data_IF_439554771374
#
_entry.id   IF_439554771374
#
_cell.length_a   1.000
_cell.length_b   1.000
_cell.length_c   1.000
_cell.angle_alpha   90.00
_cell.angle_beta   90.00
_cell.angle_gamma   90.00
#
_symmetry.space_group_name_H-M   'P 1'
#
loop_
_entity.id
_entity.type
_entity.pdbx_description
1 polymer ?
#
# COMPACT_ATOMS: atom_id res chain seq x y z
N UNK A 1 -23.29 39.79 38.40
CA UNK A 1 -24.00 39.70 36.94
C UNK A 1 -23.22 40.96 36.69
N UNK A 2 -22.38 40.31 35.06
CA UNK A 2 -22.19 39.12 34.82
C UNK A 2 -21.06 39.14 33.56
N UNK A 3 -20.26 37.73 34.03
CA UNK A 3 -19.32 37.26 32.61
C UNK A 3 -18.92 38.24 31.57
N UNK A 4 -17.51 37.94 31.75
CA UNK A 4 -16.14 38.42 30.12
C UNK A 4 -16.87 37.59 29.43
N UNK A 5 -16.49 37.89 28.32
CA UNK A 5 -16.74 37.38 27.31
C UNK A 5 -15.65 36.43 26.22
N UNK A 6 -15.59 35.69 26.16
CA UNK A 6 -14.27 34.99 25.16
C UNK A 6 -15.24 34.91 23.71
N UNK A 7 -14.35 35.66 22.66
CA UNK A 7 -14.50 35.35 21.73
C UNK A 7 -13.57 35.03 20.99
N UNK A 8 -12.72 33.78 20.90
CA UNK A 8 -12.74 32.63 19.92
C UNK A 8 -11.41 33.63 18.79
N UNK A 9 -10.01 33.18 19.24
CA UNK A 9 -9.05 32.55 18.47
C UNK A 9 -9.00 30.95 17.60
N UNK A 10 -9.93 31.01 16.77
CA UNK A 10 -10.22 29.80 16.51
C UNK A 10 -9.41 29.54 14.91
N UNK A 11 -7.94 29.52 15.18
CA UNK A 11 -7.31 29.16 13.94
C UNK A 11 -7.90 28.85 13.05
N UNK A 12 -7.34 29.17 11.60
CA UNK A 12 -7.28 28.95 10.22
C UNK A 12 -6.71 27.82 10.08
N UNK A 13 -7.36 26.77 10.07
CA UNK A 13 -7.60 25.40 10.09
C UNK A 13 -7.28 25.35 8.22
N UNK A 14 -6.76 25.95 8.08
CA UNK A 14 -6.07 25.70 6.54
C UNK A 14 -5.83 24.38 6.17
N UNK A 15 -7.44 24.53 4.79
CA UNK A 15 -7.80 23.14 4.64
C UNK A 15 -6.44 22.00 4.22
N UNK A 16 -6.42 21.20 4.87
CA UNK A 16 -5.22 19.98 4.81
C UNK A 16 -5.44 19.27 3.77
N UNK A 17 -5.01 19.89 2.43
CA UNK A 17 -5.02 19.36 0.99
C UNK A 17 -4.95 17.78 1.41
N UNK A 18 -5.47 17.04 1.27
CA UNK A 18 -5.59 15.35 1.17
C UNK A 18 -4.94 14.69 -0.02
N UNK A 19 -3.49 14.90 0.71
CA UNK A 19 -2.58 14.27 -0.55
C UNK A 19 -3.22 12.85 -1.50
N UNK A 20 -3.32 13.02 -2.14
CA UNK A 20 -3.84 12.28 -3.60
C UNK A 20 -2.87 11.11 -4.69
N UNK A 21 -2.67 9.99 -3.98
CA UNK A 21 -1.67 9.29 -4.39
C UNK A 21 -1.61 9.16 -6.19
N UNK A 22 -1.15 9.02 -6.91
CA UNK A 22 -0.97 9.48 -8.17
C UNK A 22 -0.19 8.15 -8.88
N UNK A 23 -0.34 7.33 -9.54
CA UNK A 23 -0.09 6.63 -10.85
C UNK A 23 1.78 6.45 -10.45
N UNK A 24 2.03 7.33 -11.50
CA UNK A 24 3.26 7.60 -11.17
C UNK A 24 4.36 7.89 -9.96
N UNK A 25 3.48 8.65 -8.85
CA UNK A 25 3.95 8.68 -7.12
C UNK A 25 4.07 6.99 -6.79
N UNK A 26 3.22 6.17 -6.98
CA UNK A 26 3.20 4.58 -6.62
C UNK A 26 4.12 3.81 -7.48
N UNK A 27 5.07 4.22 -8.59
CA UNK A 27 5.76 3.52 -9.61
C UNK A 27 7.02 4.49 -8.76
N UNK A 28 7.29 5.81 -8.64
CA UNK A 28 8.55 6.05 -7.91
C UNK A 28 8.78 5.94 -6.58
N UNK A 29 7.71 5.44 -5.42
CA UNK A 29 7.77 5.04 -4.51
C UNK A 29 8.15 3.57 -4.49
N UNK A 30 8.03 2.63 -5.23
CA UNK A 30 8.21 1.29 -5.17
C UNK A 30 9.52 1.40 -5.93
N UNK A 31 9.64 1.34 -7.24
CA UNK A 31 11.45 1.32 -7.49
C UNK A 31 11.94 2.28 -6.65
N UNK A 32 12.02 3.33 -5.50
CA UNK A 32 12.51 3.60 -4.22
C UNK A 32 12.62 1.90 -3.50
N UNK A 33 11.71 1.67 -2.91
CA UNK A 33 11.50 0.77 -2.13
C UNK A 33 12.20 -0.70 -2.77
N UNK A 34 12.39 -0.92 -4.22
CA UNK A 34 13.15 -1.79 -4.70
C UNK A 34 14.95 -1.58 -4.63
N UNK A 35 15.21 -0.38 -4.85
CA UNK A 35 16.42 -0.35 -4.40
C UNK A 35 17.15 -0.23 -3.26
N UNK A 36 16.09 0.14 -2.05
CA UNK A 36 16.46 0.38 -0.86
C UNK A 36 16.68 -1.08 -0.29
N UNK A 37 15.80 -2.08 -0.95
CA UNK A 37 15.80 -3.78 -0.27
C UNK A 37 17.44 -4.10 -1.41
N UNK A 38 17.85 -3.75 -2.64
CA UNK A 38 18.92 -4.23 -3.23
C UNK A 38 20.44 -3.53 -2.43
N UNK A 39 19.69 -2.29 -1.62
CA UNK A 39 20.91 -1.62 -0.22
C UNK A 39 21.09 -2.76 0.81
N UNK A 40 19.98 -3.73 1.35
CA UNK A 40 19.96 -4.22 2.15
C UNK A 40 19.19 -3.72 3.57
N UNK A 41 18.59 -2.60 2.91
CA UNK A 41 17.63 -1.57 4.19
C UNK A 41 16.29 -2.41 4.17
N UNK A 42 16.45 -3.47 3.83
CA UNK A 42 15.23 -4.17 4.59
C UNK A 42 15.67 -5.60 5.46
N UNK A 43 15.31 -5.07 7.21
CA UNK A 43 16.02 -6.35 8.22
C UNK A 43 14.06 -6.99 8.43
N UNK A 44 14.76 -8.64 8.20
CA UNK A 44 13.78 -9.32 9.18
C UNK A 44 12.44 -9.24 8.36
N UNK A 45 12.22 -8.25 7.13
CA UNK A 45 10.73 -8.06 6.23
C UNK A 45 10.81 -6.71 7.08
N UNK A 46 11.31 -5.65 7.49
CA UNK A 46 10.87 -4.35 8.06
C UNK A 46 12.02 -3.61 7.57
N UNK A 47 11.44 -2.07 7.09
CA UNK A 47 11.87 -0.76 6.08
C UNK A 47 12.51 -0.50 7.51
N UNK A 48 14.23 0.05 7.27
CA UNK A 48 14.91 0.75 8.16
C UNK A 48 14.25 2.03 7.87
N UNK A 49 14.55 2.80 8.73
CA UNK A 49 14.17 4.48 8.73
C UNK A 49 15.76 4.98 7.75
N UNK A 50 16.57 4.46 6.84
CA UNK A 50 17.09 4.68 5.74
C UNK A 50 16.18 4.96 4.67
N UNK A 51 15.51 3.46 4.36
CA UNK A 51 14.97 3.22 3.44
C UNK A 51 13.12 4.39 3.19
N UNK A 52 12.79 4.26 4.40
CA UNK A 52 12.04 6.01 4.25
C UNK A 52 12.43 6.98 3.76
N UNK A 53 13.40 7.71 4.95
CA UNK A 53 13.90 8.91 4.38
C UNK A 53 14.42 8.84 3.03
N UNK A 54 14.92 7.95 2.61
CA UNK A 54 15.52 7.75 0.95
C UNK A 54 14.30 7.64 0.32
N UNK A 55 13.30 7.29 0.19
CA UNK A 55 11.78 7.30 -0.50
C UNK A 55 11.53 8.36 -0.69
N UNK A 56 11.21 8.64 0.76
CA UNK A 56 10.66 10.28 0.78
C UNK A 56 11.31 11.82 -0.13
N UNK A 57 12.86 11.70 -0.07
CA UNK A 57 13.70 12.45 -0.85
C UNK A 57 13.33 12.12 -2.51
N UNK A 58 13.46 11.12 -3.00
CA UNK A 58 12.63 10.62 -4.39
C UNK A 58 11.50 11.25 -4.48
N UNK A 59 10.75 10.92 -3.72
CA UNK A 59 9.40 11.24 -4.31
C UNK A 59 9.19 13.07 -3.98
N UNK A 60 10.10 13.69 -3.02
CA UNK A 60 10.16 15.00 -2.52
C UNK A 60 9.53 15.68 -1.78
N UNK A 61 9.67 16.87 -1.78
CA UNK A 61 9.93 17.60 -0.25
C UNK A 61 8.10 17.83 0.24
N UNK A 62 7.12 17.54 -0.35
CA UNK A 62 5.60 17.56 0.00
C UNK A 62 4.83 16.38 0.72
N UNK A 63 5.67 15.28 0.31
CA UNK A 63 5.67 14.02 0.71
C UNK A 63 6.24 13.71 2.22
N UNK A 64 5.77 13.40 3.45
CA UNK A 64 6.22 13.27 4.44
C UNK A 64 6.45 11.82 4.63
N UNK A 65 7.13 11.50 5.60
CA UNK A 65 7.76 10.37 5.73
C UNK A 65 6.72 9.01 6.29
N UNK A 66 5.61 9.86 7.30
CA UNK A 66 4.22 9.10 7.67
C UNK A 66 3.15 8.79 6.47
N UNK A 67 3.13 9.89 5.70
CA UNK A 67 2.08 9.50 4.38
C UNK A 67 3.21 8.67 3.50
N UNK A 68 4.14 8.31 3.56
CA UNK A 68 4.64 6.98 2.75
C UNK A 68 4.72 6.08 3.17
N UNK A 69 4.94 5.40 4.84
CA UNK A 69 4.48 4.45 5.33
C UNK A 69 2.59 4.07 5.59
N UNK A 70 1.92 4.89 5.54
CA UNK A 70 0.23 4.89 5.56
C UNK A 70 0.12 4.52 4.03
N UNK A 71 1.10 4.59 2.72
CA UNK A 71 0.68 4.34 1.80
C UNK A 71 0.95 3.19 1.25
N UNK A 72 2.54 2.75 1.44
CA UNK A 72 3.20 1.44 1.30
C UNK A 72 1.98 0.29 1.91
N UNK A 73 2.05 0.62 2.94
CA UNK A 73 0.72 -0.05 3.83
C UNK A 73 -0.34 -0.66 3.25
N UNK A 74 -1.10 0.46 2.66
CA UNK A 74 -2.42 -0.21 2.24
C UNK A 74 -1.82 -0.71 0.64
N UNK A 75 -1.02 -0.42 -0.15
CA UNK A 75 -0.01 -1.21 -1.33
C UNK A 75 0.00 -2.65 -0.82
N UNK A 76 0.86 -2.70 -0.16
CA UNK A 76 0.75 -3.86 0.86
C UNK A 76 -0.23 -4.34 1.05
N UNK A 77 -1.34 -3.97 1.81
CA UNK A 77 -2.09 -4.68 2.36
C UNK A 77 -3.69 -4.89 0.81
N UNK A 78 -3.68 -4.20 -0.11
CA UNK A 78 -4.19 -4.43 -1.36
C UNK A 78 -3.67 -5.31 -2.00
N UNK A 79 -2.28 -5.83 -2.56
CA UNK A 79 -1.28 -6.09 -2.66
C UNK A 79 -1.82 -8.26 -1.93
N UNK A 80 -1.91 -8.01 -0.60
CA UNK A 80 -1.85 -9.41 -0.31
C UNK A 80 -3.51 -9.96 0.07
N UNK A 81 -4.80 -9.38 -0.09
CA UNK A 81 -5.60 -9.62 -0.10
C UNK A 81 -6.42 -10.29 -2.46
N UNK A 82 -5.29 -9.52 -3.11
CA UNK A 82 -5.34 -10.07 -4.07
C UNK A 82 -3.96 -11.35 -4.65
N UNK A 83 -3.21 -11.27 -3.67
CA UNK A 83 -2.42 -12.27 -4.15
C UNK A 83 -3.00 -13.94 -3.28
N UNK A 84 -3.74 -13.61 -2.00
CA UNK A 84 -4.61 -14.86 -1.56
C UNK A 84 -5.27 -15.37 -2.12
N UNK A 85 -6.45 -13.93 -3.04
CA UNK A 85 -7.30 -14.53 -3.81
C UNK A 85 -6.91 -15.62 -4.80
N UNK A 86 -5.69 -14.79 -5.99
CA UNK A 86 -5.38 -15.47 -6.47
C UNK A 86 -4.04 -16.97 -6.49
N UNK A 87 -4.00 -17.39 -5.38
CA UNK A 87 -3.06 -18.29 -4.87
C UNK A 87 -3.99 -19.36 -4.17
N UNK A 88 -4.99 -19.42 -3.97
CA UNK A 88 -6.43 -20.07 -3.22
C UNK A 88 -7.28 -20.49 -4.13
N UNK A 89 -7.99 -20.12 -5.49
CA UNK A 89 -8.44 -20.59 -6.37
C UNK A 89 -7.68 -20.90 -7.63
N UNK A 90 -7.96 -21.96 -7.74
CA UNK A 90 -7.64 -22.81 -9.38
C UNK A 90 -8.20 -21.72 -10.71
N UNK A 91 -7.85 -21.60 -11.40
CA UNK A 91 -8.23 -20.64 -13.06
C UNK A 91 -8.37 -19.42 -12.34
N UNK A 92 -7.12 -18.93 -11.54
CA UNK A 92 -6.98 -17.21 -11.75
C UNK A 92 -5.42 -17.14 -11.83
N UNK A 93 -5.16 -16.00 -12.42
CA UNK A 93 -3.86 -15.72 -11.95
C UNK A 93 -3.66 -14.33 -13.01
N UNK A 94 -2.48 -13.81 -12.29
CA UNK A 94 -1.86 -12.56 -13.00
C UNK A 94 -0.65 -12.60 -14.22
N UNK A 95 -1.62 -11.83 -15.33
CA UNK A 95 -1.12 -12.08 -16.40
C UNK A 95 0.64 -10.99 -16.67
N UNK A 96 1.75 -11.35 -16.70
CA UNK A 96 2.80 -10.86 -16.65
C UNK A 96 2.40 -9.89 -18.16
N UNK A 97 1.99 -10.18 -18.62
CA UNK A 97 2.35 -9.79 -20.69
C UNK A 97 1.22 -8.33 -20.33
N UNK A 98 -0.19 -8.93 -20.16
CA UNK A 98 -1.30 -8.11 -20.29
C UNK A 98 -0.80 -7.31 -19.23
N UNK A 99 -0.27 -7.19 -17.93
CA UNK A 99 -0.89 -6.70 -17.07
C UNK A 99 -2.38 -6.50 -16.18
N UNK A 100 -2.71 -7.68 -16.85
CA UNK A 100 -4.55 -7.56 -16.35
C UNK A 100 -4.32 -9.29 -15.49
N UNK A 101 -5.78 -9.13 -14.87
CA UNK A 101 -6.03 -10.28 -13.88
C UNK A 101 -7.00 -11.18 -14.87
N UNK A 102 -6.60 -12.22 -15.39
CA UNK A 102 -7.27 -13.82 -16.28
C UNK A 102 -7.47 -14.76 -15.38
N UNK A 103 -9.30 -14.57 -15.38
CA UNK A 103 -9.86 -15.43 -14.87
C UNK A 103 -10.54 -16.09 -15.44
N UNK A 104 -10.65 -17.64 -15.53
CA UNK A 104 -11.95 -18.73 -15.93
C UNK A 104 -13.18 -18.13 -15.81
N UNK A 105 -13.56 -17.64 -17.19
CA UNK A 105 -15.22 -16.94 -17.00
C UNK A 105 -16.50 -17.08 -16.28
N UNK A 106 -15.89 -19.12 -16.09
CA UNK A 106 -17.00 -19.54 -15.05
C UNK A 106 -16.80 -19.73 -13.80
N UNK A 107 -15.53 -19.03 -12.92
CA UNK A 107 -15.60 -19.26 -11.86
C UNK A 107 -15.71 -18.20 -10.45
N UNK A 108 -16.31 -17.07 -11.39
CA UNK A 108 -16.65 -16.38 -10.09
C UNK A 108 -17.49 -14.88 -10.74
N UNK A 109 -18.85 -14.90 -10.31
CA UNK A 109 -19.11 -12.88 -9.92
C UNK A 109 -18.90 -12.21 -10.09
N UNK A 110 -18.58 -12.28 -8.52
CA UNK A 110 -18.49 -11.32 -8.08
C UNK A 110 -16.74 -10.56 -8.11
N UNK A 111 -16.39 -11.28 -9.15
CA UNK A 111 -15.06 -10.25 -9.60
C UNK A 111 -14.82 -9.77 -10.73
N UNK A 112 -16.21 -9.56 -11.24
CA UNK A 112 -16.41 -8.05 -12.13
C UNK A 112 -15.57 -6.92 -12.18
N UNK A 113 -15.91 -6.04 -10.71
CA UNK A 113 -14.80 -5.33 -10.11
C UNK A 113 -13.45 -5.55 -10.97
N UNK A 114 -12.74 -6.33 -10.72
CA UNK A 114 -11.15 -6.85 -10.43
C UNK A 114 -10.51 -6.87 -11.87
N UNK A 115 -11.45 -7.76 -12.67
CA UNK A 115 -11.80 -7.77 -14.10
C UNK A 115 -10.83 -6.47 -15.03
N UNK A 116 -11.10 -5.49 -14.28
CA UNK A 116 -11.02 -4.26 -15.00
C UNK A 116 -10.31 -3.12 -14.17
N UNK A 117 -9.83 -3.90 -13.36
CA UNK A 117 -9.19 -2.85 -12.11
C UNK A 117 -7.45 -3.15 -12.43
N UNK A 118 -6.70 -2.65 -12.87
CA UNK A 118 -5.07 -3.29 -12.98
C UNK A 118 -5.19 -2.84 -11.76
N UNK A 119 -4.29 -3.42 -10.64
CA UNK A 119 -3.65 -3.24 -9.77
C UNK A 119 -1.79 -2.68 -10.44
N UNK A 120 -1.59 -1.10 -10.84
CA UNK A 120 -0.70 -0.75 -11.01
C UNK A 120 0.52 -1.22 -10.27
N UNK A 121 1.22 -1.47 -11.06
CA UNK A 121 2.43 -2.39 -10.35
C UNK A 121 2.95 -3.04 -9.72
N UNK A 122 1.69 -4.32 -10.12
CA UNK A 122 1.02 -5.73 -8.87
C UNK A 122 3.00 -6.21 -9.30
N UNK A 123 3.40 -6.46 -10.38
CA UNK A 123 4.80 -6.99 -10.58
C UNK A 123 5.81 -6.36 -9.38
N UNK A 124 6.19 -5.09 -9.09
CA UNK A 124 6.84 -4.08 -8.25
C UNK A 124 6.47 -4.75 -6.77
N UNK A 125 4.96 -5.15 -6.52
CA UNK A 125 4.41 -5.31 -5.44
C UNK A 125 5.04 -7.11 -4.96
N UNK A 126 5.01 -7.62 -6.32
CA UNK A 126 5.09 -9.51 -5.87
C UNK A 126 7.03 -9.35 -5.80
N UNK A 127 7.27 -8.57 -6.32
CA UNK A 127 8.92 -8.70 -5.93
C UNK A 127 9.43 -8.48 -4.65
N UNK A 128 8.30 -6.90 -4.32
CA UNK A 128 8.55 -7.04 -2.83
C UNK A 128 7.83 -7.58 -1.74
N UNK A 129 6.77 -8.66 -2.07
CA UNK A 129 6.05 -8.79 -0.76
C UNK A 129 5.61 -10.50 -0.98
N UNK A 130 5.98 -11.11 -1.70
CA UNK A 130 5.69 -12.27 -1.74
C UNK A 130 5.99 -13.22 -1.04
N UNK A 131 7.52 -12.85 -0.61
CA UNK A 131 8.61 -13.49 0.18
C UNK A 131 7.85 -13.76 1.34
N UNK A 132 7.91 -12.57 1.80
CA UNK A 132 6.89 -12.24 2.86
C UNK A 132 5.74 -13.28 3.10
N UNK A 133 5.23 -13.10 2.09
CA UNK A 133 3.76 -13.80 2.16
C UNK A 133 4.01 -15.47 2.63
N UNK A 134 4.54 -16.12 1.77
CA UNK A 134 5.04 -17.68 1.94
C UNK A 134 5.38 -17.67 3.54
N UNK A 135 6.21 -17.13 4.03
CA UNK A 135 6.96 -17.33 5.07
C UNK A 135 6.03 -16.93 6.33
N UNK A 136 4.80 -16.49 6.06
CA UNK A 136 4.12 -16.18 6.83
C UNK A 136 4.23 -14.90 7.70
N UNK A 137 5.41 -14.45 7.91
CA UNK A 137 5.91 -12.73 7.92
C UNK A 137 5.22 -12.15 7.08
N UNK A 138 3.89 -11.79 7.46
CA UNK A 138 2.98 -10.63 6.79
C UNK A 138 1.21 -10.65 7.46
N UNK A 139 0.90 -11.55 7.97
CA UNK A 139 -1.34 -12.02 8.46
C UNK A 139 -0.95 -11.80 9.81
N UNK A 140 -1.25 -9.92 9.67
CA UNK A 140 -1.89 -9.39 10.87
C UNK A 140 -2.92 -8.40 9.73
N UNK A 141 -4.55 -8.99 9.84
CA UNK A 141 -5.30 -8.21 9.33
C UNK A 141 -5.89 -7.42 10.49
N UNK A 142 -5.94 -5.65 10.62
CA UNK A 142 -6.81 -5.06 11.28
C UNK A 142 -7.90 -6.17 12.09
N UNK A 143 -8.45 -6.92 11.36
CA UNK A 143 -9.74 -7.53 11.64
C UNK A 143 -8.90 -8.91 12.83
N UNK A 144 -8.22 -9.60 12.62
CA UNK A 144 -7.23 -10.67 13.05
C UNK A 144 -7.05 -10.16 15.20
N UNK A 145 -6.72 -8.67 15.14
CA UNK A 145 -6.33 -7.99 16.14
C UNK A 145 -7.42 -7.76 17.03
N UNK A 146 -8.80 -7.64 16.37
CA UNK A 146 -9.71 -7.37 17.23
C UNK A 146 -10.38 -8.84 17.95
N UNK A 147 -9.79 -9.80 17.04
CA UNK A 147 -10.32 -11.27 17.87
C UNK A 147 -9.82 -11.99 18.89
N UNK A 148 -8.55 -11.53 19.27
CA UNK A 148 -7.39 -11.77 19.91
C UNK A 148 -7.68 -10.98 21.13
N UNK A 149 -8.59 -10.09 21.51
CA UNK A 149 -9.19 -9.20 22.59
C UNK A 149 -10.07 -9.96 23.63
#
# INVERSE_FOLDING_TARGET
>A
MGKLNKQQLQGNEGKREKLTWKDKMDEVLLNAFIEEEDKGNRIDGTWTTTAYTNSVKKLGFTINKEHVKNHLRTLKNNFGICYDFFHGNSGFGWNLDTKLFEAELSANPDMGKWKHTPISHYDKLEMLYSKDRANGKGAISAKERVRQR
#
